data_IF_703905533580
#
_entry.id   IF_703905533580
#
_cell.length_a   1.000
_cell.length_b   1.000
_cell.length_c   1.000
_cell.angle_alpha   90.00
_cell.angle_beta   90.00
_cell.angle_gamma   90.00
#
_symmetry.space_group_name_H-M   'P 1'
#
loop_
_entity.id
_entity.type
_entity.pdbx_description
1 polymer ?
#
# COMPACT_ATOMS: atom_id res chain seq x y z
N UNK A 1 -79.48 6.81 19.57
CA UNK A 1 -78.12 7.86 19.12
C UNK A 1 -77.02 6.85 19.37
N UNK A 2 -76.66 6.43 17.47
CA UNK A 2 -75.37 5.89 17.98
C UNK A 2 -74.85 6.48 16.47
N UNK A 3 -73.95 7.16 16.46
CA UNK A 3 -73.15 8.16 15.16
C UNK A 3 -72.27 7.48 14.52
N UNK A 4 -72.11 8.19 13.06
CA UNK A 4 -71.43 7.44 11.91
C UNK A 4 -70.31 8.39 12.22
N UNK A 5 -69.44 6.84 11.82
CA UNK A 5 -67.71 7.38 11.57
C UNK A 5 -67.58 7.12 10.18
N UNK A 6 -67.15 8.71 9.32
CA UNK A 6 -66.72 8.33 8.30
C UNK A 6 -65.57 7.96 7.93
N UNK A 7 -64.87 7.41 7.39
CA UNK A 7 -63.67 6.83 7.44
C UNK A 7 -63.14 7.66 6.51
N UNK A 8 -62.25 8.75 6.72
CA UNK A 8 -61.64 9.65 5.35
C UNK A 8 -59.60 8.55 5.06
N UNK A 9 -60.03 8.03 3.56
CA UNK A 9 -58.61 7.31 3.24
C UNK A 9 -58.00 9.09 2.51
N UNK A 10 -57.04 8.90 3.01
CA UNK A 10 -55.84 9.96 2.64
C UNK A 10 -55.07 9.02 1.66
N UNK A 11 -54.59 9.08 0.77
CA UNK A 11 -54.07 8.49 -0.51
C UNK A 11 -52.71 9.51 0.06
N UNK A 12 -51.78 8.56 0.32
CA UNK A 12 -50.49 8.93 0.60
C UNK A 12 -50.07 8.61 -0.66
N UNK A 13 -49.64 9.81 -1.81
CA UNK A 13 -48.73 9.70 -2.82
C UNK A 13 -47.46 9.58 -2.27
N UNK A 14 -46.91 8.12 -2.66
CA UNK A 14 -45.15 8.39 -2.10
C UNK A 14 -44.80 9.04 -3.09
N UNK A 15 -44.26 10.55 -3.24
CA UNK A 15 -42.93 11.24 -4.11
C UNK A 15 -41.60 10.09 -4.17
N UNK A 16 -41.65 8.68 -5.05
CA UNK A 16 -40.60 8.59 -5.55
C UNK A 16 -39.53 9.80 -5.67
N UNK A 17 -38.54 10.25 -4.86
CA UNK A 17 -37.54 11.06 -5.02
C UNK A 17 -36.46 9.75 -5.77
N UNK A 18 -36.00 10.27 -7.30
CA UNK A 18 -35.08 9.17 -7.57
C UNK A 18 -33.81 9.81 -6.61
N UNK A 19 -33.69 8.37 -5.59
CA UNK A 19 -32.30 8.73 -5.22
C UNK A 19 -30.97 8.09 -6.13
N UNK A 20 -30.47 8.94 -6.61
CA UNK A 20 -29.53 9.43 -7.20
C UNK A 20 -28.51 8.67 -6.77
N UNK A 21 -28.25 7.45 -7.46
CA UNK A 21 -26.84 6.13 -7.05
C UNK A 21 -25.52 7.37 -7.47
N UNK A 22 -25.12 7.08 -5.87
CA UNK A 22 -23.59 7.69 -5.59
C UNK A 22 -22.64 7.09 -6.99
N UNK A 23 -22.35 8.38 -7.41
CA UNK A 23 -21.01 7.20 -8.52
C UNK A 23 -19.88 6.70 -8.38
N UNK A 24 -19.93 5.33 -8.27
CA UNK A 24 -18.60 4.38 -7.54
C UNK A 24 -17.33 5.34 -7.26
N UNK A 25 -16.69 6.46 -8.30
CA UNK A 25 -15.72 6.89 -8.54
C UNK A 25 -15.62 8.11 -6.99
N UNK A 26 -16.43 8.18 -6.81
CA UNK A 26 -16.77 9.13 -5.45
C UNK A 26 -17.08 8.26 -4.52
N UNK A 27 -17.71 6.90 -4.13
CA UNK A 27 -17.76 6.09 -3.35
C UNK A 27 -16.57 5.80 -2.98
N UNK A 28 -15.63 5.19 -4.33
CA UNK A 28 -14.30 4.23 -3.71
C UNK A 28 -13.06 5.52 -4.14
N UNK A 29 -13.65 7.13 -4.01
CA UNK A 29 -12.26 7.84 -4.19
C UNK A 29 -10.97 7.81 -3.75
N UNK A 30 -11.17 7.38 -2.33
CA UNK A 30 -9.86 7.13 -1.12
C UNK A 30 -8.40 5.98 -1.73
N UNK A 31 -9.96 5.29 -2.66
CA UNK A 31 -9.13 3.91 -3.32
C UNK A 31 -8.69 4.00 -4.18
N UNK A 32 -9.11 5.33 -5.45
CA UNK A 32 -9.08 5.64 -6.52
C UNK A 32 -7.90 6.65 -6.67
N UNK A 33 -7.16 6.85 -5.52
CA UNK A 33 -5.91 7.96 -5.85
C UNK A 33 -4.93 7.47 -6.43
N UNK A 34 -4.07 8.19 -7.14
CA UNK A 34 -2.96 7.73 -8.73
C UNK A 34 -1.61 7.44 -7.41
N UNK A 35 -1.39 5.99 -7.53
CA UNK A 35 -0.18 5.61 -6.79
C UNK A 35 1.56 6.35 -7.07
N UNK A 36 1.88 6.61 -5.86
CA UNK A 36 3.17 7.58 -6.10
C UNK A 36 4.43 6.75 -6.80
N UNK A 37 5.31 7.65 -7.68
CA UNK A 37 6.42 7.28 -8.60
C UNK A 37 7.32 7.83 -8.02
N UNK A 38 9.01 6.72 -8.24
CA UNK A 38 9.70 7.03 -8.37
C UNK A 38 10.81 7.02 -9.21
N UNK A 39 11.82 6.85 -9.48
CA UNK A 39 12.93 6.75 -10.10
C UNK A 39 14.26 6.31 -9.18
N UNK A 40 14.63 5.09 -9.37
CA UNK A 40 15.41 4.65 -8.80
C UNK A 40 16.85 4.82 -9.39
N UNK A 41 18.01 4.90 -8.52
CA UNK A 41 19.42 5.45 -9.65
C UNK A 41 20.20 4.16 -9.43
N UNK A 42 20.85 3.72 -10.05
CA UNK A 42 22.08 3.25 -9.97
C UNK A 42 22.79 3.68 -9.02
N UNK A 43 23.57 3.14 -7.93
CA UNK A 43 24.62 3.46 -6.86
C UNK A 43 25.85 3.90 -7.69
N UNK A 44 26.65 5.07 -7.05
CA UNK A 44 28.08 5.39 -7.54
C UNK A 44 28.91 4.98 -7.36
N UNK A 45 28.92 4.29 -5.55
CA UNK A 45 29.99 4.18 -4.81
C UNK A 45 29.14 3.11 -4.26
N UNK A 46 29.90 1.97 -3.41
CA UNK A 46 29.27 0.94 -2.81
C UNK A 46 28.92 1.39 -1.34
N UNK A 47 27.62 0.65 -1.26
CA UNK A 47 26.94 1.09 -0.23
C UNK A 47 27.04 0.31 0.88
N UNK A 48 27.97 0.62 2.10
CA UNK A 48 28.05 -0.06 3.71
C UNK A 48 26.67 0.03 4.14
N UNK A 49 26.03 -1.04 4.51
CA UNK A 49 24.98 -1.31 5.22
C UNK A 49 25.02 -0.79 6.82
N UNK A 50 25.09 0.17 7.10
CA UNK A 50 25.52 0.46 8.82
C UNK A 50 24.77 1.67 9.53
N UNK A 51 23.26 1.81 8.64
CA UNK A 51 21.96 2.72 8.65
C UNK A 51 22.46 4.17 9.09
N UNK A 52 23.74 4.25 8.01
CA UNK A 52 24.26 5.90 7.99
C UNK A 52 24.10 6.20 6.64
N UNK A 53 23.70 7.54 5.90
CA UNK A 53 23.45 7.76 4.90
C UNK A 53 25.02 8.71 4.42
N UNK A 54 26.22 8.00 4.59
CA UNK A 54 27.39 8.87 4.50
C UNK A 54 28.19 8.56 3.17
N UNK A 55 27.67 7.67 2.10
CA UNK A 55 27.96 7.85 1.01
C UNK A 55 27.05 9.03 0.08
N UNK A 56 28.14 9.00 -1.24
CA UNK A 56 28.09 10.06 -2.15
C UNK A 56 26.74 9.57 -3.22
N UNK A 57 26.22 7.73 -3.53
CA UNK A 57 25.12 7.71 -3.59
C UNK A 57 23.93 8.23 -2.60
N UNK A 58 24.10 7.98 -1.42
CA UNK A 58 22.68 8.60 -0.63
C UNK A 58 22.44 10.01 -0.31
N UNK A 59 23.81 10.82 -0.60
CA UNK A 59 23.47 12.23 -0.95
C UNK A 59 22.98 13.21 -1.76
N UNK A 60 23.25 11.87 -2.77
CA UNK A 60 22.59 12.16 -4.17
C UNK A 60 20.96 11.52 -4.31
N UNK A 61 20.69 10.54 -4.12
CA UNK A 61 19.52 10.65 -3.93
C UNK A 61 19.08 10.87 -3.63
N UNK A 62 17.12 11.65 -4.23
CA UNK A 62 15.95 11.68 -3.89
C UNK A 62 15.31 11.33 -2.56
N UNK A 63 14.53 12.22 -1.73
CA UNK A 63 14.20 11.48 -1.00
C UNK A 63 12.50 11.23 -1.39
N UNK A 64 11.92 9.98 -1.21
CA UNK A 64 10.24 10.42 -1.70
C UNK A 64 9.82 11.47 -0.49
N UNK A 65 8.42 11.45 -1.43
CA UNK A 65 7.65 12.42 -0.55
C UNK A 65 7.17 11.83 0.87
N UNK A 66 7.47 12.99 1.82
CA UNK A 66 6.71 12.32 3.58
C UNK A 66 5.99 11.76 3.15
N UNK A 67 5.54 10.77 4.43
CA UNK A 67 4.72 9.94 4.66
C UNK A 67 3.88 10.56 4.95
N UNK A 68 2.09 10.02 4.49
CA UNK A 68 1.01 10.64 5.12
C UNK A 68 0.20 9.39 5.84
N UNK A 69 -1.55 9.72 6.23
CA UNK A 69 -1.83 8.45 6.54
C UNK A 69 -2.46 7.51 6.07
N UNK A 70 -2.53 5.96 6.08
CA UNK A 70 -2.78 5.38 4.87
C UNK A 70 -4.04 5.32 4.25
N UNK A 71 -5.03 5.91 4.79
CA UNK A 71 -6.21 6.11 4.56
C UNK A 71 -6.50 7.30 3.55
N UNK A 72 -4.97 8.45 3.33
CA UNK A 72 -4.58 9.39 2.47
C UNK A 72 -5.04 10.52 3.30
N UNK A 73 -4.80 12.05 2.33
CA UNK A 73 -4.71 13.34 2.52
C UNK A 73 -5.66 13.89 3.47
N UNK A 74 -7.03 13.29 3.45
CA UNK A 74 -8.31 13.97 4.23
C UNK A 74 -8.15 13.49 5.50
N UNK A 75 -7.48 12.68 5.63
CA UNK A 75 -6.89 12.37 7.16
C UNK A 75 -5.23 13.12 7.91
N UNK A 76 -5.77 13.31 9.21
CA UNK A 76 -4.50 14.12 10.19
C UNK A 76 -2.99 13.70 9.05
N UNK A 77 -2.35 15.10 9.18
CA UNK A 77 -0.77 14.81 8.66
C UNK A 77 -0.36 13.96 10.22
N UNK A 78 0.75 13.17 9.46
CA UNK A 78 1.56 12.40 10.52
C UNK A 78 2.43 13.55 11.59
N UNK A 79 2.32 13.04 13.08
CA UNK A 79 3.05 13.80 13.77
C UNK A 79 4.63 13.88 13.53
N UNK A 80 5.30 12.36 12.98
CA UNK A 80 6.72 12.79 13.35
C UNK A 80 6.40 12.82 11.38
N UNK A 81 7.97 13.34 10.70
CA UNK A 81 8.04 12.79 9.39
C UNK A 81 8.72 12.00 9.34
N UNK A 82 8.43 11.26 8.11
CA UNK A 82 8.91 10.21 7.45
C UNK A 82 9.18 9.89 6.29
N UNK A 83 10.66 9.67 5.67
CA UNK A 83 10.72 9.71 4.06
C UNK A 83 11.89 8.56 3.52
N UNK A 84 11.75 8.10 2.61
CA UNK A 84 12.58 7.11 2.13
C UNK A 84 13.56 7.28 1.40
N UNK A 85 14.67 6.66 0.66
CA UNK A 85 15.56 6.86 -0.56
C UNK A 85 15.60 5.49 -1.09
N UNK A 86 15.93 5.54 -2.22
CA UNK A 86 15.81 3.97 -3.55
C UNK A 86 17.26 4.19 -4.33
N UNK A 87 17.92 3.06 -4.03
CA UNK A 87 19.13 3.08 -5.13
C UNK A 87 18.82 1.72 -5.47
N UNK A 88 20.07 1.50 -6.34
CA UNK A 88 20.08 0.03 -7.30
C UNK A 88 21.19 -0.63 -7.37
N UNK A 89 21.84 -1.80 -7.78
CA UNK A 89 22.92 -1.84 -8.55
C UNK A 89 22.56 -3.53 -9.21
N UNK A 90 23.81 -4.07 -9.41
CA UNK A 90 23.41 -5.88 -10.27
C UNK A 90 23.29 -6.79 -9.08
N UNK A 91 23.53 -6.17 -7.85
CA UNK A 91 23.37 -7.39 -6.67
C UNK A 91 21.93 -7.10 -5.68
N UNK A 92 21.72 -5.48 -5.28
CA UNK A 92 20.74 -5.20 -4.26
C UNK A 92 19.70 -3.78 -5.13
N UNK A 93 18.89 -4.20 -4.21
CA UNK A 93 17.66 -2.88 -3.97
C UNK A 93 17.89 -2.47 -2.92
N UNK A 94 18.53 -0.75 -2.59
CA UNK A 94 19.02 -0.35 -1.54
C UNK A 94 17.93 0.20 -0.81
N UNK A 95 17.81 0.61 0.10
CA UNK A 95 16.72 1.48 0.85
C UNK A 95 17.53 2.26 2.14
N UNK A 96 17.05 3.49 1.95
CA UNK A 96 17.39 4.31 3.28
C UNK A 96 15.95 5.16 4.17
N UNK A 97 15.51 5.02 5.45
CA UNK A 97 14.70 5.32 5.93
C UNK A 97 14.69 6.39 7.00
N UNK A 98 14.34 8.04 7.04
CA UNK A 98 14.62 8.37 7.92
C UNK A 98 13.74 8.83 8.79
N UNK A 99 13.48 8.55 9.66
CA UNK A 99 12.16 8.05 10.76
C UNK A 99 12.42 9.77 11.86
N UNK A 100 11.78 10.47 12.18
CA UNK A 100 11.66 11.66 13.51
C UNK A 100 10.73 10.77 14.39
N UNK A 101 11.59 10.78 15.48
CA UNK A 101 10.95 10.40 16.83
C UNK A 101 11.41 10.70 17.99
N UNK A 102 10.71 11.58 18.59
CA UNK A 102 11.08 12.26 20.36
C UNK A 102 11.34 11.20 20.95
N UNK A 103 10.88 9.53 20.96
CA UNK A 103 10.69 8.77 22.02
C UNK A 103 10.82 7.46 21.35
N UNK A 104 12.21 7.19 21.11
CA UNK A 104 12.67 5.57 20.51
C UNK A 104 12.18 4.52 21.39
N UNK A 105 10.91 4.00 20.93
CA UNK A 105 10.87 2.88 22.27
C UNK A 105 10.93 1.54 20.64
N UNK A 106 11.58 0.41 21.15
CA UNK A 106 11.99 -0.96 20.66
C UNK A 106 12.23 -2.20 22.00
N UNK A 107 11.09 -3.00 21.97
CA UNK A 107 11.73 -3.68 23.12
C UNK A 107 11.53 -5.05 22.28
N UNK A 108 10.71 -5.50 21.54
CA UNK A 108 11.14 -6.96 20.48
C UNK A 108 12.30 -7.40 20.00
N UNK A 109 12.98 -8.50 20.76
CA UNK A 109 14.46 -8.68 20.25
C UNK A 109 14.54 -9.93 19.42
N UNK A 110 13.53 -10.34 19.17
CA UNK A 110 13.87 -11.94 18.84
C UNK A 110 12.99 -11.93 17.31
N UNK A 111 14.16 -12.14 16.23
CA UNK A 111 13.50 -12.22 14.77
C UNK A 111 12.00 -13.56 14.85
N UNK A 112 11.32 -13.19 13.41
CA UNK A 112 10.17 -13.48 13.74
C UNK A 112 8.76 -13.12 15.05
N UNK A 113 9.41 -12.04 15.77
CA UNK A 113 7.94 -11.84 16.50
C UNK A 113 7.27 -11.04 16.00
N UNK A 114 6.19 -10.78 16.21
CA UNK A 114 5.12 -9.35 15.27
C UNK A 114 5.85 -8.11 15.81
N UNK A 115 6.62 -7.54 15.15
CA UNK A 115 7.74 -6.45 15.31
C UNK A 115 6.21 -5.17 15.56
N UNK A 116 5.59 -5.43 14.62
CA UNK A 116 5.06 -3.83 15.02
C UNK A 116 3.68 -3.71 16.48
N UNK A 117 4.40 -4.40 17.45
CA UNK A 117 3.89 -4.25 18.47
C UNK A 117 4.76 -3.17 19.42
N UNK A 118 5.86 -2.95 18.80
CA UNK A 118 7.23 -1.82 19.10
C UNK A 118 6.37 -0.66 17.74
N UNK A 119 7.07 0.40 17.45
CA UNK A 119 7.28 1.12 16.46
C UNK A 119 8.31 0.35 15.64
N UNK A 120 7.84 0.56 14.15
CA UNK A 120 8.64 -0.37 13.43
C UNK A 120 8.38 0.67 11.92
N UNK A 121 9.50 0.27 11.05
CA UNK A 121 9.39 0.46 9.49
C UNK A 121 9.02 -0.60 8.73
N UNK A 122 8.26 -0.66 7.94
CA UNK A 122 8.25 -2.05 6.71
C UNK A 122 8.54 -1.40 5.40
N UNK A 123 8.58 -2.40 4.68
CA UNK A 123 8.83 -2.23 3.48
C UNK A 123 8.07 -3.50 2.48
N UNK A 124 7.10 -2.98 1.61
CA UNK A 124 6.58 -4.09 0.70
C UNK A 124 6.74 -3.86 -0.94
N UNK A 125 7.01 -5.38 -1.24
CA UNK A 125 7.71 -5.45 -2.69
C UNK A 125 6.54 -6.48 -3.25
N UNK A 126 6.04 -6.22 -4.30
CA UNK A 126 5.49 -6.97 -5.57
C UNK A 126 6.03 -6.51 -6.78
N UNK A 127 7.36 -7.96 -7.06
CA UNK A 127 8.38 -7.87 -7.86
C UNK A 127 7.72 -7.76 -9.47
N UNK A 128 6.60 -7.86 -9.81
CA UNK A 128 5.60 -8.23 -11.32
C UNK A 128 4.64 -7.10 -11.09
N UNK A 129 4.19 -6.70 -10.04
CA UNK A 129 3.34 -5.72 -10.22
C UNK A 129 1.73 -6.33 -10.83
N UNK A 130 1.12 -7.61 -10.23
CA UNK A 130 -0.36 -7.81 -10.25
C UNK A 130 -1.02 -8.46 -9.01
N UNK A 131 -0.16 -7.78 -8.17
CA UNK A 131 -0.30 -8.08 -6.32
C UNK A 131 -0.56 -8.86 -6.15
N UNK A 132 0.33 -10.33 -6.39
CA UNK A 132 0.17 -11.49 -5.99
C UNK A 132 2.02 -11.79 -5.54
N UNK A 133 2.16 -12.81 -5.07
CA UNK A 133 3.79 -13.39 -4.80
C UNK A 133 4.84 -11.91 -4.38
N UNK A 134 3.90 -11.20 -3.31
CA UNK A 134 4.96 -10.19 -2.92
C UNK A 134 5.19 -10.93 -1.40
N UNK A 135 5.95 -9.96 -0.69
CA UNK A 135 6.69 -9.60 0.62
C UNK A 135 7.05 -8.47 1.23
N UNK A 136 6.93 -8.97 2.74
CA UNK A 136 6.82 -7.66 3.58
C UNK A 136 8.05 -7.79 4.58
N UNK A 137 9.17 -6.78 4.42
CA UNK A 137 10.24 -7.04 5.74
C UNK A 137 9.90 -5.65 6.85
N UNK A 138 10.03 -6.35 8.18
CA UNK A 138 9.62 -5.05 9.29
C UNK A 138 10.74 -4.91 9.96
N UNK A 139 11.21 -3.64 10.22
CA UNK A 139 12.06 -3.86 11.33
C UNK A 139 11.72 -2.29 12.03
N UNK A 140 12.03 -2.93 13.69
CA UNK A 140 11.56 -1.94 14.87
C UNK A 140 12.94 -1.14 14.67
N UNK A 141 13.58 -0.18 15.86
CA UNK A 141 15.08 0.94 15.76
C UNK A 141 15.95 0.04 16.28
N UNK A 142 15.45 -1.26 17.33
CA UNK A 142 17.22 -2.14 17.32
C UNK A 142 17.39 -2.91 16.36
N UNK A 143 16.91 -3.20 15.13
CA UNK A 143 16.79 -3.82 13.94
C UNK A 143 16.45 -5.49 13.59
N UNK A 144 15.55 -5.52 14.81
CA UNK A 144 14.74 -6.97 15.37
C UNK A 144 13.70 -7.18 13.74
N UNK A 145 13.89 -8.05 13.06
CA UNK A 145 13.27 -8.20 11.61
C UNK A 145 12.62 -9.27 11.95
N UNK A 146 11.37 -9.15 11.13
CA UNK A 146 10.29 -10.08 10.68
C UNK A 146 9.95 -9.48 8.96
N UNK A 147 9.55 -11.03 8.56
CA UNK A 147 9.46 -11.12 7.41
C UNK A 147 8.32 -12.10 6.79
N UNK A 148 7.76 -11.99 5.58
CA UNK A 148 6.99 -12.79 4.93
C UNK A 148 6.59 -12.91 3.59
N UNK A 149 5.91 -13.59 2.98
CA UNK A 149 5.76 -13.61 1.65
C UNK A 149 4.71 -14.02 1.51
N UNK A 150 3.42 -13.67 0.74
CA UNK A 150 2.05 -13.95 0.72
C UNK A 150 1.88 -14.32 -0.83
N UNK A 151 1.29 -15.34 -1.51
CA UNK A 151 0.86 -15.45 -2.82
C UNK A 151 -0.08 -14.42 -3.45
N UNK A 152 -1.20 -14.14 -2.53
CA UNK A 152 -2.34 -12.71 -2.94
C UNK A 152 -2.92 -11.89 -1.33
N UNK A 153 -3.44 -11.01 -1.48
CA UNK A 153 -4.00 -10.35 -0.79
C UNK A 153 -4.66 -11.14 0.29
N UNK A 154 -4.75 -10.97 2.13
CA UNK A 154 -5.49 -11.21 2.75
C UNK A 154 -7.26 -11.28 2.18
N UNK A 155 -7.60 -10.26 1.57
CA UNK A 155 -8.81 -9.85 0.83
C UNK A 155 -9.45 -10.97 -0.03
N UNK A 156 -8.65 -11.02 -0.35
CA UNK A 156 -8.82 -12.24 -1.79
C UNK A 156 -10.01 -13.75 -1.37
N UNK A 157 -10.94 -13.73 -2.50
CA UNK A 157 -11.70 -14.27 -1.90
C UNK A 157 -11.60 -15.88 -1.74
N UNK A 158 -10.39 -16.34 -1.84
CA UNK A 158 -10.06 -17.27 -1.11
C UNK A 158 -8.51 -17.21 0.05
N UNK A 159 -8.75 -18.20 1.12
CA UNK A 159 -7.80 -18.05 1.64
C UNK A 159 -6.16 -18.11 0.93
N UNK A 160 -5.29 -16.70 1.47
CA UNK A 160 -3.88 -16.91 1.07
C UNK A 160 -3.10 -17.62 1.58
N UNK A 161 -1.98 -18.06 1.05
CA UNK A 161 -0.94 -18.59 1.73
C UNK A 161 0.35 -18.07 2.37
N UNK A 162 0.60 -17.82 3.23
CA UNK A 162 1.11 -16.77 3.92
C UNK A 162 2.33 -18.09 4.32
N UNK A 163 3.58 -17.22 3.95
CA UNK A 163 4.50 -18.24 4.35
C UNK A 163 5.51 -17.17 5.33
N UNK A 164 5.04 -17.14 7.05
CA UNK A 164 5.54 -16.97 7.76
C UNK A 164 6.86 -16.93 8.33
N UNK A 165 7.27 -18.01 7.76
CA UNK A 165 9.12 -18.66 7.73
C UNK A 165 9.69 -18.25 6.95
N UNK A 166 9.30 -17.09 5.70
CA UNK A 166 10.85 -16.75 4.71
C UNK A 166 11.29 -15.60 5.09
N UNK A 167 12.48 -16.33 5.35
CA UNK A 167 12.99 -15.30 5.73
C UNK A 167 14.04 -14.87 4.43
N UNK A 168 14.01 -13.18 4.12
CA UNK A 168 14.41 -12.70 3.09
C UNK A 168 16.02 -13.36 2.97
N UNK A 169 16.70 -14.24 1.89
CA UNK A 169 17.50 -14.25 1.75
C UNK A 169 18.78 -13.88 1.37
N UNK A 170 19.68 -13.25 2.50
CA UNK A 170 20.46 -12.45 2.31
C UNK A 170 20.38 -11.17 2.63
N UNK A 171 19.41 -10.65 3.19
CA UNK A 171 18.88 -9.55 3.04
C UNK A 171 20.28 -8.83 4.45
N UNK A 172 20.82 -7.39 3.96
CA UNK A 172 21.65 -7.11 4.83
C UNK A 172 20.72 -5.85 5.57
N UNK A 173 20.67 -5.65 6.95
CA UNK A 173 20.06 -4.72 7.02
C UNK A 173 20.59 -3.84 8.79
N UNK A 174 20.71 -2.65 8.59
CA UNK A 174 21.18 -1.89 9.89
C UNK A 174 20.15 -0.66 10.08
N UNK A 175 20.28 -0.65 11.41
CA UNK A 175 19.74 0.58 11.82
C UNK A 175 20.48 1.89 12.80
N UNK A 176 20.34 3.15 12.96
CA UNK A 176 20.87 3.87 13.85
C UNK A 176 19.88 5.08 14.30
N UNK A 177 20.08 5.15 15.59
CA UNK A 177 19.20 5.79 16.70
C UNK A 177 19.64 7.03 17.34
N UNK A 178 19.45 8.37 17.01
CA UNK A 178 20.13 9.73 17.12
C UNK A 178 19.06 9.72 18.46
N UNK A 179 19.30 9.27 19.52
CA UNK A 179 18.91 9.33 20.68
C UNK A 179 19.33 7.69 21.74
N UNK A 180 18.29 7.52 22.72
CA UNK A 180 18.33 6.50 23.48
C UNK A 180 16.94 5.87 24.05
N UNK A 181 17.06 4.80 23.37
CA UNK A 181 16.63 3.88 23.19
C UNK A 181 15.59 3.19 24.41
N UNK A 182 14.38 3.35 24.58
CA UNK A 182 13.70 3.08 26.02
C UNK A 182 14.27 3.95 26.84
N UNK A 183 14.75 5.23 26.62
CA UNK A 183 14.57 6.31 27.51
C UNK A 183 13.49 7.96 27.40
N UNK A 184 12.21 7.31 28.35
CA UNK A 184 11.57 8.49 28.65
C UNK A 184 11.59 9.80 28.73
N UNK A 185 12.84 9.98 29.98
CA UNK A 185 13.21 11.18 30.15
C UNK A 185 14.10 12.07 29.38
N UNK A 186 14.29 11.46 27.95
CA UNK A 186 15.06 12.19 26.99
C UNK A 186 13.95 12.62 26.24
N UNK A 187 13.99 13.78 24.93
CA UNK A 187 14.00 13.91 23.80
C UNK A 187 14.77 13.19 22.67
N UNK A 188 14.26 12.41 21.88
CA UNK A 188 15.42 11.68 20.62
C UNK A 188 15.25 12.74 19.53
N UNK A 189 16.01 12.16 18.33
CA UNK A 189 15.61 13.06 17.40
C UNK A 189 14.82 12.09 16.45
N UNK A 190 15.47 11.05 16.27
CA UNK A 190 14.53 9.76 15.25
C UNK A 190 15.79 9.08 15.09
N UNK A 191 15.47 7.77 14.57
CA UNK A 191 16.06 6.47 14.14
C UNK A 191 16.24 6.96 12.60
N UNK A 192 17.00 5.49 11.63
CA UNK A 192 17.13 5.08 10.44
C UNK A 192 16.78 3.73 10.46
N UNK A 193 16.38 3.59 9.20
CA UNK A 193 16.84 2.44 8.49
C UNK A 193 17.93 2.24 7.15
N UNK A 194 18.36 1.26 7.32
CA UNK A 194 18.96 0.61 6.12
C UNK A 194 19.28 -0.37 5.37
N UNK A 195 18.87 -1.20 4.27
CA UNK A 195 18.60 -2.37 4.02
C UNK A 195 19.19 -2.37 2.84
N UNK A 196 19.71 -3.73 2.54
CA UNK A 196 20.50 -4.04 1.17
C UNK A 196 19.77 -5.23 0.68
N UNK A 197 18.28 -5.29 -0.10
CA UNK A 197 17.39 -6.35 -0.07
C UNK A 197 18.20 -6.91 -1.85
N UNK A 198 18.43 -8.41 -1.59
CA UNK A 198 19.27 -9.20 -2.90
C UNK A 198 18.48 -9.32 -3.68
N UNK A 199 19.15 -8.95 -5.28
CA UNK A 199 18.65 -9.10 -6.41
C UNK A 199 17.82 -11.02 -6.41
N UNK A 200 18.52 -11.84 -5.86
CA UNK A 200 17.97 -13.32 -5.78
C UNK A 200 16.53 -12.97 -5.10
N UNK A 201 16.33 -12.05 -3.86
CA UNK A 201 14.94 -12.28 -3.09
C UNK A 201 14.02 -11.37 -3.47
N UNK A 202 14.35 -10.53 -4.70
CA UNK A 202 13.57 -10.03 -5.38
C UNK A 202 12.72 -11.25 -6.29
N UNK A 203 13.38 -11.69 -6.83
CA UNK A 203 13.27 -12.88 -8.04
C UNK A 203 12.12 -13.45 -7.79
N UNK A 204 10.46 -13.61 -8.51
CA UNK A 204 9.84 -14.26 -9.07
C UNK A 204 10.60 -15.12 -10.12
N UNK A 205 10.34 -16.32 -9.81
CA UNK A 205 10.88 -17.55 -10.82
C UNK A 205 12.11 -17.77 -11.08
N UNK A 206 12.23 -17.82 -12.14
CA UNK A 206 14.04 -17.70 -12.78
C UNK A 206 14.14 -16.25 -13.68
N UNK A 207 12.78 -15.28 -13.65
CA UNK A 207 13.45 -13.52 -14.17
C UNK A 207 13.95 -12.92 -12.90
N UNK A 208 14.51 -11.83 -13.69
CA UNK A 208 15.10 -11.11 -12.69
C UNK A 208 14.75 -9.82 -13.04
N UNK A 209 14.02 -8.56 -11.72
CA UNK A 209 13.47 -7.38 -11.94
C UNK A 209 14.42 -6.23 -11.81
N UNK A 210 15.41 -6.29 -10.99
CA UNK A 210 16.46 -5.42 -10.86
C UNK A 210 17.05 -5.46 -12.17
N UNK A 211 16.64 -4.04 -12.97
CA UNK A 211 16.91 -4.29 -14.39
C UNK A 211 16.17 -2.88 -14.98
N UNK A 212 17.08 -2.07 -15.67
CA UNK A 212 16.89 -1.12 -16.21
C UNK A 212 16.30 -1.09 -17.18
N UNK A 213 15.16 -0.14 -17.10
CA UNK A 213 13.65 0.00 -18.07
C UNK A 213 12.91 -0.75 -17.42
N UNK A 214 12.40 -1.66 -16.17
CA UNK A 214 11.71 -1.93 -15.59
C UNK A 214 10.90 -0.97 -14.48
N UNK A 215 9.86 -1.62 -13.76
CA UNK A 215 9.18 -1.48 -13.00
C UNK A 215 9.30 -2.60 -11.99
N UNK A 216 8.67 -2.09 -10.20
CA UNK A 216 8.23 -2.73 -9.64
C UNK A 216 6.79 -2.21 -8.63
N UNK A 217 6.48 -2.85 -8.07
CA UNK A 217 5.03 -1.89 -6.91
C UNK A 217 5.77 -2.20 -5.91
N UNK A 218 6.58 -0.80 -5.30
CA UNK A 218 6.87 -0.60 -3.58
C UNK A 218 6.39 0.26 -2.59
N UNK A 219 6.09 0.21 -1.51
CA UNK A 219 5.67 0.83 -0.86
C UNK A 219 5.84 0.60 0.98
N UNK A 220 6.18 1.27 1.88
CA UNK A 220 6.78 1.73 3.13
C UNK A 220 5.47 2.00 4.23
N UNK A 221 5.54 1.55 5.27
CA UNK A 221 4.92 1.66 5.91
C UNK A 221 5.91 2.33 7.58
N UNK A 222 5.11 2.77 8.43
CA UNK A 222 5.03 3.41 9.60
C UNK A 222 4.68 2.78 10.88
N UNK A 223 4.59 1.70 11.25
CA UNK A 223 3.44 1.51 12.77
C UNK A 223 4.10 2.72 13.45
N UNK A 224 3.05 3.51 14.00
CA UNK A 224 3.26 4.47 15.23
C UNK A 224 2.46 4.19 16.51
N UNK A 225 2.76 3.70 17.37
CA UNK A 225 1.79 3.64 18.42
C UNK A 225 1.78 5.32 19.50
N UNK A 226 1.18 5.49 19.72
CA UNK A 226 0.81 6.43 21.25
C UNK A 226 0.87 5.33 22.48
N UNK A 227 1.78 5.90 23.17
CA UNK A 227 2.39 5.18 24.46
C UNK A 227 2.03 6.27 25.57
N UNK A 228 1.98 5.14 27.15
CA UNK A 228 2.01 5.70 28.27
C UNK A 228 3.15 5.77 29.01
N UNK A 229 3.71 5.76 29.91
CA UNK A 229 4.78 5.69 30.56
C UNK A 229 4.09 5.11 32.26
N UNK A 230 4.79 4.10 32.30
CA UNK A 230 4.54 3.39 33.42
C UNK A 230 5.10 3.86 34.32
N UNK A 231 4.67 3.71 36.17
CA UNK A 231 5.27 3.82 37.02
C UNK A 231 6.87 3.27 36.96
N UNK A 232 7.42 2.49 36.51
CA UNK A 232 8.25 1.94 36.38
C UNK A 232 9.63 2.71 35.35
N UNK A 233 8.94 3.96 34.53
CA UNK A 233 9.33 4.60 33.49
C UNK A 233 9.67 3.78 32.12
N UNK A 234 8.64 2.78 31.96
CA UNK A 234 8.65 1.67 31.05
C UNK A 234 7.39 2.32 29.81
N UNK A 235 7.56 2.28 28.55
CA UNK A 235 6.58 2.61 27.73
C UNK A 235 5.75 1.70 27.40
N UNK A 236 4.28 1.29 27.82
CA UNK A 236 3.37 0.81 26.81
C UNK A 236 2.35 1.79 25.88
N UNK A 237 1.70 0.81 25.26
CA UNK A 237 0.75 1.05 24.03
C UNK A 237 -0.61 1.76 24.76
N UNK A 238 -0.70 3.16 24.38
CA UNK A 238 -1.83 4.08 25.15
C UNK A 238 -3.09 3.16 25.07
N UNK A 239 -3.64 3.30 26.22
CA UNK A 239 -5.28 3.01 26.61
C UNK A 239 -6.13 3.62 26.42
N UNK A 240 -6.77 3.76 25.61
CA UNK A 240 -8.22 4.62 25.87
C UNK A 240 -8.97 4.42 27.21
N UNK A 241 -9.95 5.79 27.50
CA UNK A 241 -10.87 5.10 28.42
C UNK A 241 -11.61 4.39 29.25
N UNK A 242 -11.94 3.68 27.76
CA UNK A 242 -13.13 2.22 28.07
C UNK A 242 -11.18 1.16 28.45
N UNK A 243 -10.30 1.32 28.58
CA UNK A 243 -9.44 0.67 28.69
C UNK A 243 -8.60 -0.37 27.74
N UNK A 244 -9.07 -0.07 26.59
CA UNK A 244 -8.75 -1.00 25.30
C UNK A 244 -7.33 0.02 24.59
N UNK A 245 -6.53 -1.02 24.48
CA UNK A 245 -5.66 0.02 23.60
C UNK A 245 -6.07 1.07 22.10
N UNK A 246 -5.56 1.68 22.45
CA UNK A 246 -5.81 3.05 21.20
C UNK A 246 -5.37 2.21 19.94
N UNK A 247 -5.97 1.85 18.58
CA UNK A 247 -5.12 1.50 18.01
C UNK A 247 -4.13 2.47 17.01
N UNK A 248 -3.17 1.65 16.38
CA UNK A 248 -1.93 1.90 15.71
C UNK A 248 -1.91 3.77 14.73
N UNK A 249 -1.20 4.20 14.56
CA UNK A 249 -1.33 5.43 13.34
C UNK A 249 -0.50 4.72 12.54
N UNK A 250 -0.94 4.28 10.78
CA UNK A 250 0.01 3.88 9.77
C UNK A 250 0.40 4.83 9.05
N UNK A 251 1.36 5.28 8.80
CA UNK A 251 2.11 6.04 8.27
C UNK A 251 2.38 5.54 6.71
N UNK A 252 2.41 5.90 5.61
CA UNK A 252 2.99 5.40 4.43
C UNK A 252 3.19 6.35 3.30
N UNK A 253 4.47 6.04 2.45
CA UNK A 253 4.74 6.50 1.37
C UNK A 253 3.25 7.09 0.47
N UNK A 254 2.93 5.64 -0.11
CA UNK A 254 1.67 5.83 -1.29
C UNK A 254 0.62 5.32 -0.10
N UNK A 255 -0.74 6.40 -0.18
CA UNK A 255 -1.63 5.99 0.38
C UNK A 255 -2.33 4.95 -0.09
N UNK A 256 -3.44 3.67 1.00
CA UNK A 256 -3.89 2.78 0.34
C UNK A 256 -5.72 2.99 0.02
N UNK A 257 -5.96 4.30 0.91
CA UNK A 257 -7.20 4.67 1.23
C UNK A 257 -8.11 3.48 2.27
N UNK A 258 -7.45 2.89 2.72
CA UNK A 258 -8.48 1.83 3.97
C UNK A 258 -7.14 1.86 4.65
N UNK A 259 -6.68 1.64 5.90
CA UNK A 259 -6.65 0.97 7.09
C UNK A 259 -6.01 -0.54 6.64
N UNK A 260 -5.55 -0.75 5.51
CA UNK A 260 -4.89 -2.18 5.11
C UNK A 260 -3.76 -2.05 4.01
N UNK A 261 -2.71 -2.39 4.34
CA UNK A 261 -1.70 -2.09 3.86
C UNK A 261 -0.92 -3.33 2.81
N UNK A 262 -1.57 -4.09 3.29
CA UNK A 262 -1.93 -5.68 1.71
C UNK A 262 -3.01 -5.29 0.85
N UNK A 263 -2.75 -4.33 0.49
CA UNK A 263 -3.40 -3.80 -1.31
C UNK A 263 -1.91 -3.47 -2.02
N UNK A 264 -1.44 -4.34 -2.85
CA UNK A 264 -0.50 -4.16 -3.52
C UNK A 264 -0.57 -3.31 -4.38
N UNK A 265 -2.27 -3.20 -5.49
CA UNK A 265 -2.22 -2.49 -6.62
C UNK A 265 -2.23 -0.88 -6.24
N UNK A 266 -2.64 -0.50 -4.48
CA UNK A 266 -2.27 0.64 -4.46
C UNK A 266 -1.00 1.43 -3.98
N UNK A 267 0.16 0.52 -3.98
CA UNK A 267 1.55 0.89 -3.73
C UNK A 267 2.42 1.80 -4.99
N UNK A 268 2.63 2.78 -4.46
CA UNK A 268 3.88 2.90 -5.55
C UNK A 268 4.20 2.24 -6.24
N UNK A 269 5.08 2.89 -7.22
CA UNK A 269 5.95 2.73 -8.40
C UNK A 269 7.09 2.92 -8.22
N UNK A 270 8.56 2.20 -8.87
CA UNK A 270 9.43 2.17 -8.71
C UNK A 270 10.17 1.79 -10.19
N UNK A 271 10.63 2.83 -10.77
CA UNK A 271 11.14 2.57 -12.02
C UNK A 271 12.77 2.82 -12.10
N UNK A 272 13.41 1.37 -12.98
CA UNK A 272 14.93 1.26 -12.71
C UNK A 272 15.41 2.16 -14.07
N UNK A 273 16.33 3.37 -13.13
CA UNK A 273 16.73 3.89 -14.07
C UNK A 273 18.21 3.61 -14.68
N UNK A 274 18.70 3.52 -15.97
CA UNK A 274 20.72 2.81 -15.71
C UNK A 274 21.28 4.04 -15.56
N UNK A 275 21.11 5.27 -15.39
CA UNK A 275 21.84 6.40 -14.80
C UNK A 275 22.41 5.75 -13.63
N UNK A 276 23.36 6.45 -13.66
CA UNK A 276 24.23 6.91 -11.93
C UNK A 276 23.35 7.76 -11.04
N UNK A 277 23.17 7.94 -9.88
CA UNK A 277 22.90 8.75 -9.10
C UNK A 277 23.67 10.28 -9.54
N UNK A 278 23.33 11.17 -9.17
CA UNK A 278 23.81 12.31 -9.33
C UNK A 278 24.66 12.56 -11.22
N UNK A 279 24.54 11.62 -12.03
CA UNK A 279 24.73 12.18 -12.98
C UNK A 279 24.06 12.15 -13.91
N UNK A 280 22.56 12.23 -13.91
CA UNK A 280 21.52 12.36 -14.80
C UNK A 280 20.25 12.54 -13.85
N UNK A 281 19.20 12.65 -14.79
CA UNK A 281 17.98 12.43 -14.65
C UNK A 281 16.79 12.36 -15.46
N UNK A 282 15.82 11.06 -14.87
CA UNK A 282 14.59 10.77 -16.11
C UNK A 282 13.62 11.10 -14.99
N UNK A 283 12.57 11.49 -16.05
CA UNK A 283 11.27 12.09 -15.86
C UNK A 283 10.44 10.39 -15.49
N UNK A 284 9.85 10.41 -14.48
CA UNK A 284 9.22 9.03 -14.31
C UNK A 284 7.99 9.05 -14.97
N UNK A 285 7.67 7.91 -15.41
CA UNK A 285 6.55 7.50 -16.19
C UNK A 285 6.21 6.21 -15.48
N UNK A 286 4.49 6.02 -15.73
CA UNK A 286 3.66 4.78 -15.18
C UNK A 286 4.05 3.81 -16.23
N UNK A 287 4.17 2.14 -16.20
CA UNK A 287 4.14 1.17 -16.86
C UNK A 287 3.42 1.19 -17.74
N UNK A 288 1.74 1.28 -17.33
CA UNK A 288 0.72 1.32 -17.97
C UNK A 288 -0.07 2.37 -17.79
N UNK A 289 -1.51 2.21 -18.39
CA UNK A 289 -2.34 3.42 -18.02
C UNK A 289 -3.00 3.52 -17.10
N UNK A 290 -2.68 4.20 -16.31
CA UNK A 290 -3.16 4.55 -14.81
C UNK A 290 -4.79 4.93 -14.88
N UNK A 291 -5.33 5.72 -15.77
CA UNK A 291 -6.89 5.53 -15.93
C UNK A 291 -6.86 4.60 -15.94
N UNK A 292 -6.94 3.70 -16.90
CA UNK A 292 -7.52 2.10 -16.90
C UNK A 292 -7.39 1.16 -16.31
N UNK A 293 -6.30 1.30 -15.20
CA UNK A 293 -6.13 0.38 -14.27
C UNK A 293 -7.21 0.89 -13.29
N UNK A 294 -6.91 2.32 -12.67
CA UNK A 294 -8.10 2.87 -11.45
C UNK A 294 -9.38 2.58 -11.86
N UNK A 295 -9.88 2.74 -13.43
CA UNK A 295 -11.10 2.47 -13.64
C UNK A 295 -11.80 1.10 -13.27
N UNK A 296 -10.41 -0.16 -13.47
CA UNK A 296 -10.62 -1.65 -13.56
C UNK A 296 -10.53 -1.67 -11.78
N UNK A 297 -10.02 -1.50 -11.24
CA UNK A 297 -9.87 -1.01 -9.52
C UNK A 297 -11.39 -0.73 -8.82
N UNK A 298 -12.19 0.53 -9.69
CA UNK A 298 -13.06 0.91 -9.16
C UNK A 298 -14.21 -0.11 -9.14
N UNK A 299 -14.51 -0.81 -10.25
CA UNK A 299 -15.15 -2.11 -10.57
C UNK A 299 -14.89 -3.52 -9.89
N UNK A 300 -13.20 -3.42 -9.54
CA UNK A 300 -12.80 -4.59 -8.40
C UNK A 300 -14.11 -4.54 -7.15
N UNK A 301 -13.90 -3.49 -6.66
CA UNK A 301 -13.86 -2.86 -5.64
C UNK A 301 -15.81 -2.79 -4.95
N UNK A 302 -16.50 -2.87 -6.27
CA UNK A 302 -17.90 -2.87 -6.38
C UNK A 302 -18.05 -4.79 -6.62
N UNK A 303 -17.30 -5.46 -7.02
CA UNK A 303 -17.13 -6.53 -7.32
C UNK A 303 -16.94 -7.29 -5.77
N UNK A 304 -16.06 -6.47 -4.85
CA UNK A 304 -15.70 -7.18 -3.75
C UNK A 304 -16.57 -7.31 -2.51
N UNK A 305 -17.60 -5.54 -2.48
CA UNK A 305 -18.39 -5.19 -1.75
C UNK A 305 -20.01 -5.90 -2.30
N UNK A 306 -20.03 -6.02 -3.82
CA UNK A 306 -21.31 -7.28 -3.69
C UNK A 306 -21.37 -8.16 -3.54
N UNK A 307 -19.85 -9.38 -3.63
CA UNK A 307 -20.10 -10.63 -3.14
C UNK A 307 -20.19 -10.27 -2.13
N UNK A 308 -19.33 -9.53 -0.85
CA UNK A 308 -19.36 -9.35 0.47
C UNK A 308 -21.25 -9.76 1.00
N UNK A 309 -22.01 -8.46 0.23
CA UNK A 309 -23.38 -8.06 0.91
C UNK A 309 -24.37 -9.77 0.23
N UNK A 310 -23.91 -10.30 -0.69
CA UNK A 310 -25.18 -10.87 -1.99
C UNK A 310 -24.67 -12.29 -1.75
N UNK A 311 -22.92 -12.46 -1.83
CA UNK A 311 -22.32 -14.04 -2.27
C UNK A 311 -22.53 -14.08 -3.90
N UNK A 312 -23.15 -13.11 -4.54
CA UNK A 312 -22.75 -13.10 -6.14
C UNK A 312 -22.12 -11.79 -6.61
N UNK A 313 -21.53 -12.36 -7.45
CA UNK A 313 -21.02 -11.10 -8.20
C UNK A 313 -22.11 -10.34 -9.35
N UNK A 314 -21.80 -8.85 -9.73
CA UNK A 314 -22.19 -8.26 -11.01
C UNK A 314 -22.03 -9.58 -12.37
N UNK A 315 -22.82 -9.22 -13.12
CA UNK A 315 -22.98 -10.00 -14.36
C UNK A 315 -22.48 -9.27 -15.70
N UNK A 316 -22.96 -7.81 -16.12
CA UNK A 316 -22.86 -7.24 -16.99
C UNK A 316 -22.67 -5.84 -16.35
N UNK A 317 -21.24 -5.43 -17.21
CA UNK A 317 -21.48 -3.98 -16.35
C UNK A 317 -22.35 -3.01 -16.54
N UNK A 318 -23.65 -2.91 -16.66
CA UNK A 318 -24.97 -1.76 -16.64
C UNK A 318 -25.21 -2.57 -14.96
N UNK A 319 -25.02 -3.86 -14.54
CA UNK A 319 -25.02 -3.98 -13.38
C UNK A 319 -24.41 -3.63 -12.24
N UNK A 320 -23.32 -2.45 -12.66
CA UNK A 320 -22.78 -1.49 -11.79
C UNK A 320 -23.49 -0.59 -11.49
N UNK A 321 -24.21 -0.25 -12.53
CA UNK A 321 -25.12 1.44 -11.95
C UNK A 321 -24.07 2.57 -12.70
N UNK A 322 -22.95 2.25 -12.92
CA UNK A 322 -21.91 3.31 -13.68
C UNK A 322 -22.76 4.83 -13.75
N UNK A 323 -22.18 5.61 -13.68
CA UNK A 323 -22.85 7.38 -14.18
C UNK A 323 -21.87 7.84 -14.65
N UNK A 324 -22.45 8.82 -16.01
CA UNK A 324 -21.55 8.98 -16.67
C UNK A 324 -19.71 9.79 -16.16
N UNK A 325 -20.08 9.90 -14.63
CA UNK A 325 -18.61 10.70 -13.88
C UNK A 325 -17.44 8.97 -14.34
N UNK A 326 -18.22 7.91 -13.63
CA UNK A 326 -17.32 7.12 -13.62
C UNK A 326 -16.58 6.35 -14.76
N UNK A 327 -17.69 6.55 -15.80
CA UNK A 327 -17.24 6.34 -17.45
C UNK A 327 -16.02 7.07 -17.60
N UNK A 328 -16.34 8.27 -17.73
CA UNK A 328 -14.89 9.26 -18.09
C UNK A 328 -13.54 9.18 -17.19
N UNK A 329 -13.12 8.02 -16.41
CA UNK A 329 -12.34 7.72 -16.06
C UNK A 329 -11.61 6.46 -16.94
N UNK A 330 -11.90 6.12 -17.63
CA UNK A 330 -11.17 5.81 -18.76
C UNK A 330 -11.29 6.15 -19.86
N UNK A 331 -10.05 6.23 -20.74
CA UNK A 331 -9.78 6.84 -22.22
C UNK A 331 -11.28 6.73 -23.01
N UNK A 332 -10.90 7.34 -23.77
CA UNK A 332 -12.04 7.60 -24.91
C UNK A 332 -11.54 6.13 -25.94
N UNK A 333 -12.82 5.66 -26.28
CA UNK A 333 -12.22 4.14 -27.74
C UNK A 333 -12.53 2.73 -26.85
N UNK A 334 -12.15 2.66 -25.21
CA UNK A 334 -12.06 1.51 -24.72
C UNK A 334 -13.34 0.67 -24.78
N UNK A 335 -13.75 -0.32 -24.64
CA UNK A 335 -14.60 -1.29 -24.33
C UNK A 335 -14.35 -2.07 -23.13
N UNK A 336 -15.70 -2.32 -22.86
CA UNK A 336 -15.52 -2.74 -21.19
C UNK A 336 -16.66 -4.21 -21.37
N UNK A 337 -16.06 -5.62 -21.02
CA UNK A 337 -16.64 -6.90 -21.21
C UNK A 337 -16.33 -6.99 -19.56
N UNK A 338 -17.60 -8.09 -19.09
CA UNK A 338 -17.48 -8.47 -17.68
C UNK A 338 -18.04 -10.05 -17.88
N UNK A 339 -17.02 -11.15 -17.61
CA UNK A 339 -17.69 -12.34 -17.43
C UNK A 339 -17.80 -12.92 -16.49
N UNK A 340 -18.76 -13.36 -16.21
CA UNK A 340 -18.89 -14.05 -14.23
C UNK A 340 -19.22 -15.56 -14.37
N UNK A 341 -18.66 -15.92 -13.51
CA UNK A 341 -19.89 -17.71 -13.14
C UNK A 341 -19.60 -17.41 -11.71
N UNK A 342 -20.30 -18.35 -11.08
CA UNK A 342 -20.68 -18.63 -9.71
C UNK A 342 -19.63 -17.92 -8.36
N UNK A 343 -18.82 -18.54 -9.01
CA UNK A 343 -17.25 -18.15 -7.88
C UNK A 343 -16.19 -17.23 -8.44
N UNK A 344 -16.15 -16.81 -9.73
CA UNK A 344 -15.16 -16.23 -10.25
C UNK A 344 -15.29 -15.32 -10.97
N UNK A 345 -14.80 -14.25 -11.45
CA UNK A 345 -15.25 -13.23 -12.52
C UNK A 345 -13.50 -12.82 -13.17
N UNK A 346 -13.91 -11.63 -14.65
CA UNK A 346 -12.55 -11.30 -14.98
C UNK A 346 -13.69 -10.21 -15.41
N UNK A 347 -13.44 -8.94 -15.46
CA UNK A 347 -13.24 -7.06 -16.21
C UNK A 347 -12.38 -7.32 -17.28
N UNK A 348 -12.52 -7.06 -18.35
CA UNK A 348 -11.75 -6.70 -19.49
C UNK A 348 -11.99 -5.54 -19.91
N UNK A 349 -10.81 -4.57 -20.19
CA UNK A 349 -11.00 -3.34 -20.53
C UNK A 349 -9.48 -3.05 -21.92
N UNK A 350 -10.63 -3.41 -23.02
CA UNK A 350 -10.01 -3.47 -24.76
C UNK A 350 -9.86 -2.22 -25.23
N UNK A 351 -8.55 -1.76 -25.43
CA UNK A 351 -7.91 -0.67 -25.81
C UNK A 351 -8.56 -0.27 -27.58
N UNK A 352 -8.84 0.02 -28.12
CA UNK A 352 -8.89 0.66 -29.56
C UNK A 352 -7.68 0.62 -30.42
N UNK A 353 -6.32 0.19 -30.14
CA UNK A 353 -5.59 -0.53 -30.49
C UNK A 353 -5.23 -2.28 -30.22
N UNK A 354 -6.26 -2.91 -29.75
CA UNK A 354 -6.35 -4.24 -29.43
C UNK A 354 -5.69 -4.75 -28.48
N UNK A 355 -5.10 -4.11 -27.00
CA UNK A 355 -4.45 -4.43 -26.31
C UNK A 355 -5.56 -4.31 -25.03
N UNK A 356 -5.36 -5.46 -24.48
CA UNK A 356 -6.59 -5.82 -23.37
C UNK A 356 -6.14 -5.88 -22.20
N UNK A 357 -6.73 -5.18 -20.95
CA UNK A 357 -6.18 -4.97 -19.63
C UNK A 357 -7.33 -5.90 -18.60
N UNK A 358 -6.44 -6.57 -17.85
CA UNK A 358 -7.84 -7.76 -17.21
C UNK A 358 -7.80 -7.70 -15.69
N UNK A 359 -8.58 -7.40 -15.17
CA UNK A 359 -8.75 -7.58 -13.90
C UNK A 359 -9.92 -8.76 -13.42
N UNK A 360 -8.90 -10.30 -12.48
CA UNK A 360 -9.63 -10.87 -12.05
C UNK A 360 -10.34 -10.98 -10.62
N UNK A 361 -10.84 -11.96 -10.31
CA UNK A 361 -11.80 -12.01 -8.96
C UNK A 361 -10.74 -11.95 -7.40
N UNK A 362 -9.35 -12.23 -7.78
CA UNK A 362 -8.26 -12.36 -7.00
C UNK A 362 -7.51 -11.00 -7.03
N UNK A 363 -7.90 -9.89 -7.96
CA UNK A 363 -7.48 -8.39 -7.87
C UNK A 363 -6.13 -8.44 -8.61
N UNK A 364 -5.97 -9.16 -9.59
CA UNK A 364 -4.41 -9.40 -10.30
C UNK A 364 -5.32 -8.55 -11.64
N UNK A 365 -4.13 -7.69 -11.73
CA UNK A 365 -4.44 -6.95 -13.39
C UNK A 365 -3.13 -6.81 -13.82
N UNK A 366 -3.30 -7.59 -15.33
CA UNK A 366 -2.21 -7.59 -16.21
C UNK A 366 -3.11 -6.93 -17.45
N UNK A 367 -1.96 -7.39 -19.05
CA UNK A 367 -2.25 -7.48 -19.89
C UNK A 367 -2.14 -8.61 -20.60
N UNK A 368 -3.33 -9.06 -21.19
CA UNK A 368 -3.71 -10.48 -21.87
C UNK A 368 -3.03 -10.27 -23.17
N UNK A 369 -1.61 -11.47 -23.53
CA UNK A 369 -1.03 -11.66 -23.99
C UNK A 369 -1.96 -11.70 -25.97
#
# INVERSE_FOLDING_TARGET
MKKIFLSLFVFITALYGEVNAQALSDKYAPMLTIPKGYVCYRTADAIHVDGLANEASWKNAQPTEAFVDISGYHFPTPRYQTTAKMLWDDKYLYIFAELEEPHIWANLQKRDTIVFYDNDFEVFIDPIGEGHNYFEIETNAIGTVFDLSLEKPYRAPRRTFVQFQWNCPGLKLATHCIGKINNPKGTDKGWTVEMAIPREAIASEFDNYLKAGQWLRINFSRVEWQYDIDANGRYDRKKGKDGKYLPEDNWVWSPTGQVAMHMPERWGYMYFSDKTVGQGTDTFRYPTDEPVRRFLNMLFYAQEEQYAKTKSYYKELKDFGLQPKDMQMLPAGYQVNVETTSHTYEITALSPEGKAYVMNESGSCFIRK
#
